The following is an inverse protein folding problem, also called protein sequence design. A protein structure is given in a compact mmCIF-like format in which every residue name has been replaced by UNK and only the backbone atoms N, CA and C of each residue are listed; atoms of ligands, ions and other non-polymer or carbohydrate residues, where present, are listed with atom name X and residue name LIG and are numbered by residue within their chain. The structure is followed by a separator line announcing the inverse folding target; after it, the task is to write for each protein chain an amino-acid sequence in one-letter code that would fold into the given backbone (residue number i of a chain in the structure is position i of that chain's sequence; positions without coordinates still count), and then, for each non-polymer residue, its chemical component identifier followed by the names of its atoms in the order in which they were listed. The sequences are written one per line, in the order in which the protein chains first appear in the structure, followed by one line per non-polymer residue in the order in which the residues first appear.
data_IF_532142835936
#
_entry.id   IF_532142835936
#
_cell.length_a   1.000
_cell.length_b   1.000
_cell.length_c   1.000
_cell.angle_alpha   90.00
_cell.angle_beta   90.00
_cell.angle_gamma   90.00
#
_symmetry.space_group_name_H-M   'P 1'
#
loop_
_entity.id
_entity.type
_entity.pdbx_description
1 polymer ?
#
# COMPACT_ATOMS: atom_id res chain seq x y z
N UNK A 1 -12.14 33.43 62.73
CA UNK A 1 -12.67 32.36 61.44
C UNK A 1 -13.07 33.87 60.96
N UNK A 2 -12.01 34.33 59.91
CA UNK A 2 -11.93 34.10 58.39
C UNK A 2 -13.13 34.18 57.85
N UNK A 3 -13.39 34.94 56.99
CA UNK A 3 -13.76 34.78 55.60
C UNK A 3 -13.76 35.92 54.65
N UNK A 4 -12.53 36.16 53.86
CA UNK A 4 -12.33 37.32 53.02
C UNK A 4 -12.85 36.54 51.43
N UNK A 5 -13.88 37.14 50.71
CA UNK A 5 -14.21 36.66 49.82
C UNK A 5 -13.06 37.28 48.42
N UNK A 6 -12.12 36.56 47.63
CA UNK A 6 -12.19 37.35 46.94
C UNK A 6 -12.62 36.93 45.41
N UNK A 7 -13.07 37.87 44.58
CA UNK A 7 -12.98 38.16 43.26
C UNK A 7 -12.38 38.10 42.53
N UNK A 8 -12.05 36.78 41.68
CA UNK A 8 -11.59 36.64 40.94
C UNK A 8 -11.75 37.02 39.42
N UNK A 9 -10.94 37.84 38.77
CA UNK A 9 -10.89 38.23 37.72
C UNK A 9 -10.69 37.99 36.63
N UNK A 10 -11.68 37.77 35.66
CA UNK A 10 -11.59 36.40 34.44
C UNK A 10 -10.77 37.36 32.95
N UNK A 11 -9.42 37.13 32.64
CA UNK A 11 -8.74 37.71 31.69
C UNK A 11 -9.33 36.54 30.76
N UNK A 12 -9.85 36.73 29.70
CA UNK A 12 -10.32 36.40 28.52
C UNK A 12 -8.91 36.21 26.97
N UNK A 13 -8.29 35.23 27.34
CA UNK A 13 -6.96 35.19 25.99
C UNK A 13 -7.76 34.78 24.80
N UNK A 14 -7.91 35.45 23.66
CA UNK A 14 -7.91 35.66 22.44
C UNK A 14 -6.93 34.97 21.92
N UNK A 15 -7.10 33.93 21.28
CA UNK A 15 -6.26 33.16 20.37
C UNK A 15 -6.51 33.25 19.18
N UNK A 16 -6.18 34.29 18.75
CA UNK A 16 -5.91 34.64 17.35
C UNK A 16 -5.08 33.60 16.50
N UNK A 17 -5.94 32.93 15.81
CA UNK A 17 -4.99 32.15 14.84
C UNK A 17 -4.65 32.84 13.56
N UNK A 18 -3.09 32.91 13.95
CA UNK A 18 -2.78 33.24 12.48
C UNK A 18 -2.73 33.15 11.18
N UNK A 19 -3.07 33.51 10.11
CA UNK A 19 -3.13 32.80 9.09
C UNK A 19 -2.20 32.07 8.37
N UNK A 20 -2.18 30.83 8.33
CA UNK A 20 -1.27 29.98 7.50
C UNK A 20 -0.29 31.09 6.34
N UNK A 21 0.67 31.48 6.84
CA UNK A 21 1.34 31.91 5.69
C UNK A 21 1.62 30.66 4.59
N UNK A 22 1.21 31.12 3.06
CA UNK A 22 1.67 29.77 2.35
C UNK A 22 3.34 29.77 2.55
N UNK A 23 3.96 28.56 2.85
CA UNK A 23 4.67 27.63 3.50
C UNK A 23 5.38 27.70 1.95
N UNK A 24 6.50 28.57 1.69
CA UNK A 24 7.50 28.22 0.07
C UNK A 24 8.76 27.40 0.53
N UNK A 25 8.35 26.29 1.46
CA UNK A 25 9.22 25.21 2.62
C UNK A 25 9.19 24.53 2.67
N UNK A 26 10.33 23.32 2.41
CA UNK A 26 9.35 22.01 2.33
C UNK A 26 10.27 21.06 2.47
N UNK A 27 10.36 19.70 2.99
CA UNK A 27 11.37 18.66 3.28
C UNK A 27 11.29 17.88 1.17
N UNK A 28 12.58 18.12 1.03
CA UNK A 28 13.48 17.13 0.20
C UNK A 28 13.60 15.59 0.66
N UNK A 29 13.26 14.63 0.11
CA UNK A 29 13.53 13.33 0.76
C UNK A 29 13.83 12.31 0.02
N UNK A 30 15.33 12.23 0.05
CA UNK A 30 15.78 10.82 -0.53
C UNK A 30 14.95 9.70 -0.60
N UNK A 31 14.30 8.83 -1.00
CA UNK A 31 13.58 7.91 -0.64
C UNK A 31 14.58 6.86 -2.30
N UNK A 32 15.05 6.83 -2.78
CA UNK A 32 15.70 6.19 -3.85
C UNK A 32 16.94 5.48 -2.85
N UNK A 33 17.14 4.13 -3.47
CA UNK A 33 17.98 3.40 -3.36
C UNK A 33 19.69 4.10 -3.64
N UNK A 34 19.91 5.15 -3.86
CA UNK A 34 21.19 6.19 -4.34
C UNK A 34 21.41 7.43 -3.81
N UNK A 35 22.48 7.54 -3.88
CA UNK A 35 23.16 8.60 -3.12
C UNK A 35 22.82 9.89 -4.05
N UNK A 36 22.00 11.06 -3.43
CA UNK A 36 21.61 12.46 -4.30
C UNK A 36 22.88 13.31 -3.84
N UNK A 37 23.58 13.21 -4.93
CA UNK A 37 24.73 14.58 -4.66
C UNK A 37 25.01 15.58 -4.89
N UNK A 38 23.73 15.93 -6.14
CA UNK A 38 23.48 17.78 -5.60
C UNK A 38 21.67 17.62 -6.23
N UNK A 39 20.87 18.92 -5.40
CA UNK A 39 19.51 19.24 -5.81
C UNK A 39 19.57 20.94 -5.99
N UNK A 40 18.78 21.33 -7.27
CA UNK A 40 18.48 22.54 -7.63
C UNK A 40 17.33 22.84 -7.13
N UNK A 41 16.26 24.01 -7.26
CA UNK A 41 15.44 24.73 -6.70
C UNK A 41 15.29 25.76 -7.82
N UNK A 42 14.88 26.34 -8.31
CA UNK A 42 14.56 27.19 -9.41
C UNK A 42 13.26 27.72 -9.52
N UNK A 43 12.23 28.90 -9.64
CA UNK A 43 11.15 29.18 -9.96
C UNK A 43 11.11 28.31 -11.27
N UNK A 44 9.95 28.22 -11.63
CA UNK A 44 9.30 27.79 -13.32
C UNK A 44 9.69 28.45 -14.68
N UNK A 45 9.55 29.53 -14.02
CA UNK A 45 9.75 30.42 -15.35
C UNK A 45 11.19 30.61 -15.69
N UNK A 46 11.93 30.31 -14.67
CA UNK A 46 13.79 29.68 -14.99
C UNK A 46 14.34 29.03 -15.66
N UNK A 47 14.55 29.19 -17.13
CA UNK A 47 15.60 27.97 -17.49
C UNK A 47 16.37 26.98 -17.26
N UNK A 48 17.30 28.79 -16.18
CA UNK A 48 18.89 28.24 -15.72
C UNK A 48 18.42 27.80 -14.33
N UNK A 49 19.03 26.99 -14.09
CA UNK A 49 19.14 25.89 -12.58
C UNK A 49 20.32 26.72 -11.71
N UNK A 50 19.34 26.90 -10.40
CA UNK A 50 20.59 27.83 -9.31
C UNK A 50 21.68 26.41 -8.72
N UNK A 51 22.49 27.26 -7.49
CA UNK A 51 23.54 26.50 -7.57
C UNK A 51 22.41 24.90 -7.04
N UNK A 52 23.79 24.64 -6.38
CA UNK A 52 23.40 23.18 -5.51
C UNK A 52 23.32 23.48 -4.13
N UNK A 53 22.33 22.95 -3.32
CA UNK A 53 21.35 23.41 -2.28
C UNK A 53 21.81 22.41 -1.03
N UNK A 54 22.80 21.25 -1.51
CA UNK A 54 23.49 20.28 -0.45
C UNK A 54 24.36 20.67 0.16
N UNK A 55 24.58 22.10 0.51
CA UNK A 55 25.99 22.38 1.49
C UNK A 55 26.54 21.29 2.59
N UNK A 56 25.74 20.75 2.74
CA UNK A 56 26.22 20.08 4.27
C UNK A 56 26.70 18.42 3.90
N UNK A 57 26.83 18.09 2.56
CA UNK A 57 26.95 16.89 1.74
C UNK A 57 26.01 16.19 1.11
N UNK A 58 26.37 15.07 0.56
CA UNK A 58 25.33 14.62 -0.10
C UNK A 58 24.37 13.71 0.56
N UNK A 59 23.06 13.91 0.14
CA UNK A 59 21.79 13.14 0.75
C UNK A 59 21.53 11.89 0.46
N UNK A 60 21.74 10.94 1.39
CA UNK A 60 21.84 9.73 1.38
C UNK A 60 20.36 9.05 1.39
N UNK A 61 20.60 7.87 0.98
CA UNK A 61 19.21 6.90 0.98
C UNK A 61 17.92 6.79 2.52
N UNK A 62 16.79 7.30 2.15
CA UNK A 62 16.39 7.86 3.73
C UNK A 62 16.38 8.89 4.18
N UNK A 63 17.31 9.39 3.98
CA UNK A 63 17.95 10.89 4.15
C UNK A 63 16.35 11.90 3.60
N UNK A 64 16.36 13.17 4.41
CA UNK A 64 16.00 14.34 4.13
C UNK A 64 16.40 15.69 4.37
N UNK A 65 16.48 16.89 3.55
CA UNK A 65 16.96 17.94 3.67
C UNK A 65 15.85 18.82 3.58
N UNK A 66 15.87 20.05 4.73
CA UNK A 66 14.94 20.96 4.31
C UNK A 66 15.45 22.08 3.40
N UNK A 67 14.42 22.62 2.83
CA UNK A 67 14.73 23.31 1.40
C UNK A 67 13.50 24.31 1.70
N UNK A 68 14.63 25.83 2.13
CA UNK A 68 14.15 27.19 1.72
C UNK A 68 14.97 27.73 1.08
N UNK A 69 14.27 27.95 -0.10
CA UNK A 69 14.22 29.03 -1.06
C UNK A 69 14.57 30.28 -0.78
N UNK A 70 15.61 31.29 -1.18
CA UNK A 70 15.49 32.73 -1.17
C UNK A 70 14.22 33.44 -1.88
N UNK A 71 13.67 33.26 -2.89
CA UNK A 71 12.61 33.68 -3.43
C UNK A 71 11.29 33.27 -2.99
N UNK A 72 10.36 34.04 -3.60
CA UNK A 72 9.05 33.71 -3.04
C UNK A 72 7.93 32.78 -4.04
N UNK A 73 8.33 32.75 -5.24
CA UNK A 73 8.19 31.62 -5.96
C UNK A 73 7.10 30.91 -5.54
N UNK A 74 5.83 30.34 -5.86
CA UNK A 74 4.81 29.02 -5.62
C UNK A 74 5.11 27.95 -6.64
N UNK A 75 5.42 28.29 -7.37
CA UNK A 75 5.35 26.73 -8.87
C UNK A 75 7.01 26.72 -8.86
N UNK A 76 7.68 25.42 -8.65
CA UNK A 76 9.02 25.23 -8.53
C UNK A 76 9.36 24.28 -9.43
N UNK A 77 10.67 24.47 -10.03
CA UNK A 77 11.24 23.20 -10.34
C UNK A 77 11.73 22.58 -9.60
N UNK A 78 12.20 21.13 -9.51
CA UNK A 78 13.08 21.00 -8.92
C UNK A 78 13.71 19.47 -9.41
N UNK A 79 15.21 20.00 -9.38
CA UNK A 79 16.42 18.37 -9.92
C UNK A 79 16.70 17.84 -8.90
N UNK A 80 17.58 16.66 -9.25
CA UNK A 80 18.44 16.29 -8.34
C UNK A 80 19.69 15.69 -9.41
N UNK A 81 20.83 15.20 -8.71
CA UNK A 81 21.42 14.36 -9.62
C UNK A 81 21.72 13.27 -8.69
N UNK A 82 22.37 12.10 -8.82
CA UNK A 82 22.56 10.98 -8.35
C UNK A 82 23.81 11.02 -8.56
N UNK A 83 24.69 10.21 -7.52
CA UNK A 83 26.22 9.40 -7.54
C UNK A 83 25.97 8.79 -8.86
N UNK A 84 25.37 8.18 -8.82
CA UNK A 84 25.58 7.70 -10.36
C UNK A 84 25.92 8.60 -11.85
N UNK A 85 25.28 9.76 -12.14
CA UNK A 85 25.33 11.13 -12.93
C UNK A 85 23.99 11.34 -13.31
N UNK A 86 23.17 10.35 -13.23
CA UNK A 86 21.53 10.47 -13.65
C UNK A 86 21.14 11.74 -12.88
N UNK A 87 20.03 11.90 -13.42
CA UNK A 87 19.13 12.97 -12.95
C UNK A 87 17.57 12.93 -13.09
N UNK A 88 16.98 13.28 -12.07
CA UNK A 88 15.36 13.24 -11.79
C UNK A 88 15.20 14.10 -11.15
N UNK A 89 13.76 15.04 -11.88
CA UNK A 89 13.06 16.46 -11.49
C UNK A 89 11.70 16.25 -11.57
N UNK A 90 10.91 17.26 -10.48
CA UNK A 90 9.25 17.48 -10.79
C UNK A 90 9.54 18.84 -11.83
N UNK A 91 8.84 19.47 -12.34
CA UNK A 91 8.78 20.94 -13.11
C UNK A 91 7.06 20.91 -12.18
N UNK A 92 6.50 22.31 -12.12
CA UNK A 92 5.83 22.92 -11.82
C UNK A 92 5.22 22.65 -10.51
N UNK A 93 6.20 22.43 -9.60
CA UNK A 93 5.56 22.07 -8.33
C UNK A 93 4.70 23.50 -7.61
N UNK A 94 3.47 23.18 -7.01
CA UNK A 94 3.18 24.23 -5.98
C UNK A 94 3.98 24.28 -4.25
N UNK A 95 5.30 24.32 -4.37
CA UNK A 95 5.74 24.88 -2.99
C UNK A 95 4.64 25.29 -1.84
N UNK A 96 4.26 26.36 -2.47
CA UNK A 96 3.29 27.26 -1.44
C UNK A 96 2.56 26.22 -0.54
N UNK A 97 1.56 25.26 -0.72
CA UNK A 97 1.04 23.90 -0.82
C UNK A 97 1.82 23.12 -0.24
N UNK A 98 2.78 22.95 -0.27
CA UNK A 98 3.85 21.45 -0.43
C UNK A 98 4.80 21.55 1.15
N UNK A 99 3.90 20.64 1.61
CA UNK A 99 5.16 20.19 3.00
C UNK A 99 6.15 18.98 2.94
N UNK A 100 6.48 18.05 1.74
CA UNK A 100 7.43 17.01 1.29
C UNK A 100 7.27 16.92 -0.29
N UNK A 101 8.32 16.96 -1.10
CA UNK A 101 8.74 15.96 -2.24
C UNK A 101 9.15 14.91 -1.54
N UNK A 102 9.34 14.26 -2.64
CA UNK A 102 10.05 12.28 -2.45
C UNK A 102 10.70 12.46 -3.98
N UNK A 103 11.85 12.02 -3.63
CA UNK A 103 11.95 11.84 -5.17
C UNK A 103 12.75 9.75 -4.65
N UNK A 104 12.08 9.18 -5.63
CA UNK A 104 12.30 7.74 -5.56
C UNK A 104 10.47 7.35 -5.07
N UNK A 105 10.32 5.83 -5.11
CA UNK A 105 8.87 5.19 -4.05
C UNK A 105 8.77 6.02 -3.01
N UNK A 106 7.46 6.23 -2.32
CA UNK A 106 7.49 6.19 -0.63
C UNK A 106 7.47 5.20 0.18
N UNK A 107 8.20 4.41 -0.04
CA UNK A 107 9.19 3.39 0.89
C UNK A 107 11.00 3.98 1.47
N UNK A 108 10.44 4.11 2.92
CA UNK A 108 11.94 4.40 3.32
C UNK A 108 13.24 3.00 3.09
N UNK A 109 13.87 3.06 2.82
CA UNK A 109 15.11 2.29 2.22
C UNK A 109 15.85 0.98 2.14
N UNK A 110 15.46 -0.16 1.72
CA UNK A 110 16.61 -1.09 1.92
C UNK A 110 16.54 -1.49 0.45
N UNK A 111 17.50 -2.85 0.30
CA UNK A 111 18.43 -2.29 -1.07
C UNK A 111 17.77 -3.14 -2.33
N UNK A 112 19.10 -2.72 -3.36
CA UNK A 112 18.59 -3.48 -4.60
C UNK A 112 17.47 -4.04 -5.44
N UNK A 113 17.27 -3.29 -6.91
CA UNK A 113 16.00 -3.72 -7.41
C UNK A 113 15.22 -5.12 -7.24
N UNK A 114 14.09 -5.45 -6.72
CA UNK A 114 14.21 -6.60 -6.74
C UNK A 114 14.02 -7.10 -8.46
N UNK A 115 14.51 -8.85 -8.48
CA UNK A 115 13.97 -9.29 -9.92
C UNK A 115 12.78 -8.91 -9.66
N UNK A 116 12.32 -8.47 -11.18
CA UNK A 116 11.12 -8.53 -11.36
C UNK A 116 9.85 -9.44 -10.41
N UNK A 117 9.34 -8.26 -9.86
CA UNK A 117 7.88 -9.00 -8.54
C UNK A 117 7.57 -10.02 -9.52
N UNK A 118 7.31 -11.62 -8.93
CA UNK A 118 6.93 -12.49 -9.82
C UNK A 118 6.00 -11.95 -9.57
N UNK A 119 4.86 -11.83 -10.98
CA UNK A 119 3.58 -11.80 -10.58
C UNK A 119 2.94 -11.99 -9.67
N UNK A 120 2.05 -11.33 -8.71
CA UNK A 120 1.96 -12.28 -7.62
C UNK A 120 1.26 -13.55 -8.27
N UNK A 121 1.70 -14.76 -8.23
CA UNK A 121 1.16 -15.72 -8.81
C UNK A 121 -0.38 -16.22 -8.20
N UNK A 122 -0.79 -16.21 -9.54
CA UNK A 122 -2.47 -16.29 -9.23
C UNK A 122 -3.24 -16.80 -8.11
N UNK A 123 -3.66 -16.06 -7.05
CA UNK A 123 -4.24 -16.85 -5.72
C UNK A 123 -5.66 -17.71 -6.15
N UNK A 124 -5.60 -19.12 -6.15
CA UNK A 124 -6.92 -20.03 -6.60
C UNK A 124 -7.45 -19.91 -5.54
N UNK A 125 -7.06 -19.06 -4.28
CA UNK A 125 -7.60 -19.29 -3.46
C UNK A 125 -9.23 -18.65 -2.66
N UNK A 126 -10.07 -19.50 -2.25
CA UNK A 126 -10.92 -18.72 -2.29
C UNK A 126 -12.40 -19.18 -1.42
N UNK A 127 -13.12 -18.84 -0.78
CA UNK A 127 -14.36 -18.96 0.02
C UNK A 127 -15.34 -19.76 -0.65
N UNK A 128 -15.56 -20.99 -0.07
CA UNK A 128 -16.86 -21.91 -0.20
C UNK A 128 -17.40 -22.06 0.90
N UNK A 129 -19.13 -21.48 -0.05
CA UNK A 129 -19.95 -21.61 0.64
C UNK A 129 -21.36 -22.37 0.29
N UNK A 130 -21.77 -22.57 1.44
CA UNK A 130 -22.64 -23.85 1.48
C UNK A 130 -24.35 -23.06 1.13
N UNK A 131 -24.81 -23.18 -0.36
CA UNK A 131 -26.04 -22.83 -1.40
C UNK A 131 -27.05 -23.97 -1.47
N UNK A 132 -26.43 -25.27 -1.22
CA UNK A 132 -27.23 -26.43 -1.73
C UNK A 132 -28.61 -26.69 -0.85
N UNK A 133 -28.79 -26.09 0.40
CA UNK A 133 -30.17 -26.01 1.13
C UNK A 133 -29.59 -27.57 2.29
N UNK A 134 -28.93 -27.91 1.67
CA UNK A 134 -28.50 -29.58 2.70
C UNK A 134 -26.88 -29.17 3.38
N UNK A 135 -27.05 -30.25 4.39
CA UNK A 135 -25.35 -30.18 5.01
C UNK A 135 -24.40 -31.20 4.22
N UNK A 136 -23.27 -30.14 4.26
CA UNK A 136 -22.08 -30.95 3.41
C UNK A 136 -21.48 -31.48 4.28
N UNK A 137 -21.48 -32.80 4.35
CA UNK A 137 -19.90 -33.58 5.23
C UNK A 137 -18.77 -33.86 5.00
N UNK A 138 -18.18 -33.82 3.43
CA UNK A 138 -16.77 -33.76 3.01
C UNK A 138 -16.87 -32.59 1.77
N UNK A 139 -15.55 -32.18 1.62
CA UNK A 139 -15.23 -31.07 0.89
C UNK A 139 -14.13 -31.20 -0.05
N UNK A 140 -13.82 -31.71 -1.31
CA UNK A 140 -12.38 -31.77 -1.91
C UNK A 140 -12.56 -31.24 -2.66
N UNK A 141 -11.60 -30.34 -3.03
CA UNK A 141 -10.97 -29.36 -4.02
C UNK A 141 -9.58 -29.60 -4.28
N UNK A 142 -8.89 -29.64 -5.92
CA UNK A 142 -7.82 -29.91 -5.98
C UNK A 142 -7.88 -28.82 -7.33
N UNK A 143 -6.80 -28.26 -7.72
CA UNK A 143 -6.52 -27.77 -9.25
C UNK A 143 -6.45 -28.33 -10.26
N UNK A 144 -7.20 -28.27 -10.93
CA UNK A 144 -7.21 -29.29 -12.35
C UNK A 144 -5.95 -30.01 -12.94
N UNK A 145 -4.96 -29.64 -12.43
CA UNK A 145 -3.39 -30.05 -12.86
C UNK A 145 -3.30 -30.93 -11.96
N UNK A 146 -4.28 -31.69 -10.96
CA UNK A 146 -3.81 -32.55 -10.08
C UNK A 146 -4.56 -33.44 -10.18
N UNK A 147 -3.68 -34.99 -10.21
CA UNK A 147 -4.76 -35.97 -10.44
C UNK A 147 -5.45 -36.73 -9.46
N UNK A 148 -5.31 -36.18 -7.99
CA UNK A 148 -5.48 -36.18 -7.54
C UNK A 148 -6.48 -35.52 -6.20
N UNK A 149 -7.93 -36.15 -5.50
CA UNK A 149 -8.63 -34.89 -5.05
C UNK A 149 -7.98 -34.55 -3.46
N UNK A 150 -7.35 -34.96 -3.17
CA UNK A 150 -6.67 -34.59 -1.95
C UNK A 150 -7.30 -35.16 -0.45
N UNK A 151 -7.08 -34.19 0.41
CA UNK A 151 -7.46 -35.21 1.30
C UNK A 151 -9.11 -33.89 1.39
N UNK A 152 -10.21 -34.73 3.07
CA UNK A 152 -11.39 -33.61 2.86
C UNK A 152 -10.98 -32.50 3.24
N UNK A 153 -11.56 -31.09 3.15
CA UNK A 153 -11.01 -29.58 3.83
C UNK A 153 -11.45 -29.41 4.99
N UNK A 154 -13.26 -30.01 5.37
CA UNK A 154 -13.62 -30.11 6.55
C UNK A 154 -13.16 -30.76 8.01
N UNK A 155 -12.16 -31.92 7.70
CA UNK A 155 -11.98 -32.73 8.17
C UNK A 155 -12.71 -33.69 8.99
N UNK A 156 -12.61 -34.42 9.79
CA UNK A 156 -13.68 -35.86 10.31
C UNK A 156 -14.64 -35.46 11.48
N UNK A 157 -14.60 -34.28 11.87
CA UNK A 157 -15.84 -33.64 13.24
C UNK A 157 -16.33 -32.16 12.29
N UNK A 158 -16.01 -31.79 11.10
CA UNK A 158 -16.95 -31.31 10.95
C UNK A 158 -17.70 -31.04 9.74
N UNK A 159 -19.04 -30.73 9.78
CA UNK A 159 -19.94 -30.33 9.01
C UNK A 159 -19.98 -28.78 8.20
N UNK A 160 -20.43 -28.59 6.79
CA UNK A 160 -20.43 -27.17 6.59
C UNK A 160 -22.04 -27.15 6.37
N UNK A 161 -22.85 -26.77 7.36
CA UNK A 161 -24.68 -26.18 7.36
C UNK A 161 -24.44 -25.48 6.01
N UNK A 162 -25.78 -25.36 5.50
CA UNK A 162 -26.51 -24.43 4.73
C UNK A 162 -26.35 -22.67 5.16
N UNK A 163 -26.17 -22.32 4.22
CA UNK A 163 -25.51 -21.03 4.83
C UNK A 163 -24.34 -20.87 4.95
N UNK A 164 -23.43 -21.30 5.72
CA UNK A 164 -22.06 -21.27 6.16
C UNK A 164 -21.08 -20.93 5.08
N UNK A 165 -19.82 -21.25 5.25
CA UNK A 165 -19.07 -21.12 5.00
C UNK A 165 -17.44 -21.14 5.12
N UNK A 166 -16.48 -21.63 4.72
CA UNK A 166 -15.23 -22.00 4.93
C UNK A 166 -14.12 -21.33 3.51
N UNK A 167 -13.08 -20.80 4.56
CA UNK A 167 -11.70 -20.70 3.39
C UNK A 167 -11.16 -21.63 2.66
N UNK A 168 -11.04 -21.84 1.65
CA UNK A 168 -10.15 -23.30 0.89
C UNK A 168 -9.00 -22.48 0.23
N UNK A 169 -8.00 -22.94 1.17
CA UNK A 169 -6.60 -22.62 0.52
C UNK A 169 -5.60 -23.62 -0.31
N UNK A 170 -5.69 -23.03 -1.78
CA UNK A 170 -4.81 -23.77 -3.00
C UNK A 170 -3.50 -23.32 -2.83
N UNK A 171 -2.36 -24.42 -3.66
CA UNK A 171 -1.53 -23.82 -3.89
C UNK A 171 -0.72 -22.88 -4.73
N UNK A 172 -0.44 -22.19 -5.10
CA UNK A 172 -0.02 -20.55 -6.12
C UNK A 172 1.18 -21.44 -7.00
N UNK A 173 0.44 -22.40 -8.11
CA UNK A 173 0.83 -23.13 -9.35
C UNK A 173 0.80 -21.98 -10.47
N UNK A 174 -0.11 -21.08 -10.07
CA UNK A 174 -0.33 -19.96 -11.56
C UNK A 174 -1.35 -21.00 -12.03
N UNK A 175 -2.37 -22.05 -11.38
CA UNK A 175 -3.50 -22.90 -12.49
C UNK A 175 -4.48 -22.05 -11.59
N UNK A 176 -5.41 -21.47 -12.44
CA UNK A 176 -6.68 -21.26 -12.02
C UNK A 176 -8.10 -21.68 -12.01
N UNK A 177 -7.84 -22.99 -12.07
CA UNK A 177 -8.85 -23.88 -12.55
C UNK A 177 -8.88 -24.90 -11.43
N UNK A 178 -9.89 -25.15 -10.87
CA UNK A 178 -10.29 -26.06 -9.92
C UNK A 178 -11.36 -26.63 -10.13
N UNK A 179 -11.11 -27.80 -9.64
CA UNK A 179 -12.40 -28.84 -9.19
C UNK A 179 -12.35 -29.25 -8.02
N UNK A 180 -13.91 -29.35 -8.02
CA UNK A 180 -14.55 -29.20 -6.40
C UNK A 180 -15.48 -30.92 -6.62
N UNK A 181 -15.61 -31.58 -5.76
CA UNK A 181 -16.21 -32.59 -5.15
C UNK A 181 -16.58 -32.38 -3.70
N UNK A 182 -18.12 -32.56 -3.50
CA UNK A 182 -18.68 -32.66 -2.27
C UNK A 182 -19.43 -34.17 -1.62
N UNK A 183 -19.28 -34.42 -0.74
CA UNK A 183 -20.34 -35.33 -0.14
C UNK A 183 -21.76 -34.98 1.04
N UNK A 184 -22.69 -35.17 0.84
CA UNK A 184 -23.64 -34.90 1.70
C UNK A 184 -23.71 -36.21 2.68
N UNK A 185 -24.46 -35.57 3.42
CA UNK A 185 -24.80 -36.76 4.95
C UNK A 185 -25.43 -37.98 4.17
N UNK A 186 -26.13 -37.63 3.40
CA UNK A 186 -26.92 -39.05 3.17
C UNK A 186 -25.98 -40.37 2.24
N UNK A 187 -24.93 -39.17 1.90
CA UNK A 187 -23.68 -40.12 1.07
C UNK A 187 -23.99 -40.23 -0.22
N UNK A 188 -24.36 -38.91 -0.92
CA UNK A 188 -24.64 -38.36 -1.91
C UNK A 188 -23.32 -37.47 -2.75
N UNK A 189 -23.00 -37.93 -3.94
CA UNK A 189 -21.60 -37.43 -4.06
C UNK A 189 -21.86 -36.40 -5.72
N UNK A 190 -21.09 -35.23 -5.73
CA UNK A 190 -21.76 -34.10 -6.40
C UNK A 190 -20.50 -33.55 -7.19
N UNK A 191 -20.15 -33.64 -8.12
CA UNK A 191 -18.76 -32.79 -8.68
C UNK A 191 -18.84 -31.77 -9.33
N UNK A 192 -18.12 -30.72 -9.46
CA UNK A 192 -18.16 -29.31 -10.29
C UNK A 192 -16.65 -29.86 -11.06
N UNK A 193 -16.65 -29.66 -12.25
CA UNK A 193 -15.41 -29.65 -12.87
C UNK A 193 -14.88 -27.97 -13.35
N UNK A 194 -13.40 -28.05 -13.60
CA UNK A 194 -12.84 -26.53 -14.41
C UNK A 194 -13.61 -25.66 -14.09
N UNK A 195 -13.47 -25.03 -12.64
CA UNK A 195 -14.24 -23.62 -12.22
C UNK A 195 -12.92 -22.93 -11.95
N UNK A 196 -13.07 -21.96 -12.38
CA UNK A 196 -12.31 -20.05 -12.82
C UNK A 196 -12.80 -20.01 -11.18
N UNK A 197 -10.82 -19.87 -10.62
CA UNK A 197 -11.19 -19.90 -9.13
C UNK A 197 -10.10 -18.45 -8.80
N UNK A 198 -9.49 -18.13 -9.48
CA UNK A 198 -8.55 -16.47 -9.46
C UNK A 198 -9.67 -15.01 -9.52
N UNK A 199 -10.17 -14.97 -10.33
CA UNK A 199 -11.07 -14.29 -10.64
C UNK A 199 -12.51 -14.14 -9.62
N UNK A 200 -12.76 -15.09 -8.73
CA UNK A 200 -13.93 -15.02 -8.08
C UNK A 200 -13.12 -15.29 -6.08
N UNK A 201 -13.71 -14.50 -5.22
CA UNK A 201 -13.57 -14.38 -3.71
C UNK A 201 -14.34 -15.53 -3.15
N UNK A 202 -15.79 -15.51 -3.66
CA UNK A 202 -16.54 -16.84 -3.11
C UNK A 202 -17.17 -17.57 -4.37
N UNK A 203 -17.04 -18.63 -4.02
CA UNK A 203 -17.22 -19.87 -4.66
C UNK A 203 -18.54 -20.17 -3.78
N UNK A 204 -20.03 -20.05 -4.72
CA UNK A 204 -21.34 -20.45 -4.06
C UNK A 204 -21.72 -22.02 -4.56
N UNK A 205 -21.61 -23.07 -3.83
CA UNK A 205 -22.06 -24.47 -3.97
C UNK A 205 -23.76 -24.18 -3.90
N UNK A 206 -24.53 -24.88 -5.03
CA UNK A 206 -25.89 -24.47 -5.41
C UNK A 206 -26.06 -26.22 -5.73
#
# INVERSE_FOLDING_TARGET
MRLIAALAALMVIVLGAQPAAAQNRFWLQNNTGQTIVAANVSPSRVTEWGANILNRGPLQPGMQVWVEPNFSDCYLDIRVRFADGTEDGHLGVHACTLSRITFGSDAPNTPTSPPPRPAEQPNPSFTFVNGSGEPIREIYVSLTSQRNWGSDRLGPRQILPPGASMPIALPRTGVCTADMRVVFMDGRVMEQRNVETCAIRNFVWR
#
